data_IF_621288891475
#
_entry.id   IF_621288891475
#
_cell.length_a   1.000
_cell.length_b   1.000
_cell.length_c   1.000
_cell.angle_alpha   90.00
_cell.angle_beta   90.00
_cell.angle_gamma   90.00
#
_symmetry.space_group_name_H-M   'P 1'
#
loop_
_entity.id
_entity.type
_entity.pdbx_description
1 polymer ?
#
# COMPACT_ATOMS: atom_id res chain seq x y z
N UNK A 1 -3.92 3.27 -6.89
CA UNK A 1 -4.82 1.85 -6.71
C UNK A 1 -5.49 1.73 -5.03
N UNK A 2 -6.30 0.68 -5.23
CA UNK A 2 -7.34 0.95 -4.03
C UNK A 2 -6.82 -0.56 -3.04
N UNK A 3 -6.13 0.33 -1.69
CA UNK A 3 -6.15 -0.63 -0.97
C UNK A 3 -7.74 -1.23 -0.26
N UNK A 4 -7.31 -2.64 -0.10
CA UNK A 4 -8.78 -3.69 0.16
C UNK A 4 -8.30 -4.51 1.57
N UNK A 5 -9.23 -4.52 1.63
CA UNK A 5 -9.74 -5.64 3.02
C UNK A 5 -9.02 -6.96 2.40
N UNK A 6 -8.43 -8.06 3.04
CA UNK A 6 -8.47 -9.25 2.73
C UNK A 6 -8.83 -9.99 3.79
N UNK A 7 -9.54 -11.05 3.79
CA UNK A 7 -9.60 -12.71 4.71
C UNK A 7 -8.69 -12.67 5.86
N UNK A 8 -7.36 -12.63 5.10
CA UNK A 8 -6.26 -13.20 5.72
C UNK A 8 -5.56 -12.05 6.67
N UNK A 9 -6.49 -10.64 6.69
CA UNK A 9 -5.79 -9.22 7.76
C UNK A 9 -5.95 -9.38 9.12
N UNK A 10 -5.13 -9.34 10.03
CA UNK A 10 -4.99 -9.14 11.28
C UNK A 10 -4.30 -8.08 12.18
N UNK A 11 -4.61 -7.39 11.26
CA UNK A 11 -3.92 -5.71 12.05
C UNK A 11 -4.42 -4.49 11.28
N UNK A 12 -3.78 -3.93 12.08
CA UNK A 12 -3.65 -2.50 11.06
C UNK A 12 -2.82 -1.25 11.66
N UNK A 13 -2.08 -0.78 10.45
CA UNK A 13 -1.29 0.14 10.41
C UNK A 13 -2.11 1.15 10.17
N UNK A 14 -2.11 2.46 11.17
CA UNK A 14 -2.43 3.74 11.10
C UNK A 14 -1.49 5.00 10.77
N UNK A 15 -1.79 6.08 10.89
CA UNK A 15 -0.51 7.25 10.67
C UNK A 15 0.71 7.34 11.56
N UNK A 16 1.65 7.74 11.87
CA UNK A 16 2.45 8.01 12.27
C UNK A 16 2.31 8.37 13.87
N UNK A 17 2.59 8.67 14.46
CA UNK A 17 3.00 9.86 15.88
C UNK A 17 3.28 10.99 14.79
N UNK A 18 2.71 11.92 15.85
CA UNK A 18 2.47 13.10 15.32
C UNK A 18 2.37 13.74 13.47
N UNK A 19 1.72 12.95 12.91
CA UNK A 19 1.08 13.05 11.59
C UNK A 19 -0.11 14.08 11.73
N UNK A 20 0.40 14.84 10.27
CA UNK A 20 -0.90 16.17 10.06
C UNK A 20 -1.75 15.43 9.43
N UNK A 21 -2.86 15.16 9.86
CA UNK A 21 -3.95 14.89 8.91
C UNK A 21 -4.58 16.15 7.72
N UNK A 22 -4.26 17.30 8.24
CA UNK A 22 -4.51 18.20 7.74
C UNK A 22 -3.78 18.57 6.68
N UNK A 23 -2.74 18.19 6.71
CA UNK A 23 -1.28 18.50 5.40
C UNK A 23 -1.78 17.54 4.92
N UNK A 24 -1.62 16.20 4.76
CA UNK A 24 -1.75 14.94 3.97
C UNK A 24 -2.58 13.52 4.82
N UNK A 25 -4.15 13.59 4.34
CA UNK A 25 -4.41 12.78 4.59
C UNK A 25 -3.79 10.86 4.85
N UNK A 26 -3.14 10.20 6.22
CA UNK A 26 -3.04 9.44 6.12
C UNK A 26 -3.64 8.25 6.47
N UNK A 27 -4.86 7.49 5.69
CA UNK A 27 -5.76 6.46 6.12
C UNK A 27 -5.33 5.28 6.80
N UNK A 28 -5.84 4.35 7.61
CA UNK A 28 -5.56 3.02 8.06
C UNK A 28 -5.62 2.56 6.83
N UNK A 29 -4.35 1.36 6.83
CA UNK A 29 -4.06 0.27 5.58
C UNK A 29 -4.36 -1.52 6.73
N UNK A 30 -5.69 -2.06 6.12
CA UNK A 30 -5.60 -3.47 6.94
C UNK A 30 -4.26 -4.04 6.25
N UNK A 31 -3.93 -4.71 6.91
CA UNK A 31 -2.82 -5.40 7.20
C UNK A 31 -2.75 -7.41 7.77
N UNK A 32 -1.82 -8.17 7.18
CA UNK A 32 -1.54 -9.24 7.51
C UNK A 32 -0.12 -9.35 8.46
N UNK A 33 -0.06 -9.28 9.31
CA UNK A 33 1.31 -9.72 9.79
C UNK A 33 1.88 -11.21 10.01
N UNK A 34 3.07 -11.58 9.21
CA UNK A 34 3.10 -12.58 8.68
C UNK A 34 4.99 -13.42 9.00
N UNK A 35 4.96 -13.53 8.63
CA UNK A 35 6.83 -14.07 8.01
C UNK A 35 7.68 -14.45 6.76
N UNK A 36 8.74 -13.99 6.78
CA UNK A 36 9.41 -14.63 5.09
C UNK A 36 10.15 -15.07 5.87
N UNK A 37 10.32 -16.69 5.97
CA UNK A 37 11.29 -17.08 7.38
C UNK A 37 11.28 -17.09 8.31
N UNK A 38 12.08 -16.72 8.62
CA UNK A 38 12.07 -16.39 10.77
C UNK A 38 12.10 -14.32 10.62
N UNK A 39 11.69 -13.97 9.24
CA UNK A 39 12.06 -12.77 9.35
C UNK A 39 10.87 -11.72 9.27
N UNK A 40 10.10 -11.23 10.20
CA UNK A 40 9.05 -10.59 10.52
C UNK A 40 8.25 -9.36 8.60
N UNK A 41 7.16 -9.91 8.84
CA UNK A 41 6.82 -9.20 6.97
C UNK A 41 5.24 -8.69 7.56
N UNK A 42 4.87 -8.16 6.25
CA UNK A 42 3.50 -7.60 6.58
C UNK A 42 3.09 -7.48 5.12
N UNK A 43 2.13 -7.78 5.26
CA UNK A 43 0.98 -7.83 3.70
C UNK A 43 -0.03 -7.07 3.81
N UNK A 44 -0.06 -6.21 2.81
CA UNK A 44 -1.03 -4.82 2.62
C UNK A 44 -1.72 -5.71 0.42
N UNK A 45 -3.02 -6.01 1.13
CA UNK A 45 -3.68 -5.87 -0.77
C UNK A 45 -4.25 -4.64 -0.95
N UNK A 46 -3.91 -4.53 -2.45
CA UNK A 46 -4.13 -3.56 -3.29
C UNK A 46 -4.67 -4.16 -4.88
N UNK A 47 -6.11 -3.69 -5.64
CA UNK A 47 -6.92 -3.85 -6.47
C UNK A 47 -6.41 -2.94 -7.27
N UNK A 48 -6.28 -3.00 -8.45
CA UNK A 48 -6.64 -1.98 -10.09
C UNK A 48 -7.38 -2.04 -10.25
N UNK A 49 -8.28 -0.45 -10.64
CA UNK A 49 -8.82 -0.31 -11.65
C UNK A 49 -8.85 -0.89 -13.01
N UNK A 50 -10.25 -0.73 -13.49
CA UNK A 50 -9.73 -1.19 -15.23
C UNK A 50 -9.27 0.13 -16.16
N UNK A 51 -8.76 0.83 -15.68
CA UNK A 51 -7.65 2.06 -16.31
C UNK A 51 -6.17 1.77 -15.88
N UNK A 52 -5.89 1.39 -14.62
CA UNK A 52 -5.00 0.88 -14.18
C UNK A 52 -4.51 -0.05 -14.72
N UNK A 53 -5.03 -1.32 -14.34
CA UNK A 53 -4.73 -2.72 -15.58
C UNK A 53 -4.29 -2.50 -17.12
N UNK A 54 -5.08 -1.44 -17.62
CA UNK A 54 -5.15 -1.56 -19.16
C UNK A 54 -3.43 -0.35 -19.31
N UNK A 55 -3.56 0.16 -18.24
CA UNK A 55 -1.45 0.80 -17.98
C UNK A 55 -0.74 -0.19 -17.70
N UNK A 56 -0.99 -1.59 -16.61
CA UNK A 56 -0.41 -2.60 -16.38
C UNK A 56 0.07 -3.41 -17.81
N UNK A 57 -0.88 -3.63 -18.41
CA UNK A 57 -1.54 -4.36 -19.51
C UNK A 57 -0.42 -4.08 -20.86
N UNK A 58 -0.59 -2.53 -20.88
CA UNK A 58 0.41 -1.68 -21.86
C UNK A 58 1.99 -1.80 -21.15
N UNK A 59 2.62 -1.79 -20.04
CA UNK A 59 4.13 -2.37 -19.99
C UNK A 59 4.31 -1.43 -18.74
N UNK A 60 3.04 -0.34 -18.36
CA UNK A 60 3.44 0.36 -16.86
C UNK A 60 3.72 -0.48 -15.91
N UNK A 61 4.14 0.53 -14.80
CA UNK A 61 4.45 -0.17 -13.75
C UNK A 61 3.71 -0.16 -12.50
N UNK A 62 3.84 -1.03 -11.56
CA UNK A 62 3.62 -0.59 -10.23
C UNK A 62 4.87 0.34 -9.54
N UNK A 63 4.34 1.11 -8.82
CA UNK A 63 4.92 2.23 -7.78
C UNK A 63 4.60 2.00 -6.44
N UNK A 64 5.63 2.03 -5.98
CA UNK A 64 5.50 1.87 -4.36
C UNK A 64 6.21 3.01 -3.29
N UNK A 65 5.07 3.88 -2.69
CA UNK A 65 5.60 4.87 -2.02
C UNK A 65 5.61 4.65 -0.66
N UNK A 66 6.64 4.99 0.23
CA UNK A 66 6.71 4.86 1.67
C UNK A 66 7.51 6.53 1.79
N UNK A 67 6.61 7.40 2.82
CA UNK A 67 6.60 8.22 3.29
C UNK A 67 7.30 8.31 4.35
N UNK A 68 8.41 9.19 4.97
CA UNK A 68 9.17 8.84 5.71
C UNK A 68 10.28 7.74 5.94
N UNK A 69 10.30 7.43 7.16
CA UNK A 69 11.35 6.45 7.70
C UNK A 69 10.82 4.98 8.38
N UNK A 70 9.46 4.95 8.90
CA UNK A 70 8.69 3.76 8.89
C UNK A 70 7.52 3.29 7.64
N UNK A 71 7.12 2.34 8.22
CA UNK A 71 6.80 1.54 6.62
C UNK A 71 5.54 2.40 6.37
N UNK A 72 4.73 2.88 7.22
CA UNK A 72 3.59 4.05 7.16
C UNK A 72 3.84 5.34 6.98
N UNK A 73 3.61 6.50 6.12
CA UNK A 73 2.10 6.02 5.39
C UNK A 73 2.99 5.19 3.73
N UNK A 74 2.17 4.65 3.20
CA UNK A 74 2.54 3.71 2.17
C UNK A 74 1.17 3.90 0.93
N UNK A 75 1.99 3.92 -0.28
CA UNK A 75 0.69 4.04 -1.27
C UNK A 75 1.09 3.18 -2.70
N UNK A 76 -0.15 2.45 -3.29
CA UNK A 76 0.57 1.96 -4.69
C UNK A 76 -0.24 2.72 -6.07
N UNK A 77 0.15 3.05 -6.65
CA UNK A 77 -0.05 3.28 -8.10
C UNK A 77 0.52 2.77 -9.24
N UNK A 78 -0.07 2.85 -10.41
CA UNK A 78 0.52 2.61 -11.19
C UNK A 78 0.96 3.91 -12.53
N UNK A 79 2.56 3.79 -12.87
CA UNK A 79 3.01 4.62 -13.93
C UNK A 79 2.66 4.19 -14.87
N UNK A 80 2.04 4.72 -15.78
CA UNK A 80 2.73 4.13 -17.24
C UNK A 80 3.62 3.76 -18.24
N UNK A 81 3.79 3.11 -18.80
CA UNK A 81 4.86 2.95 -19.93
C UNK A 81 5.39 4.79 -20.46
N UNK A 82 6.82 4.85 -20.66
CA UNK A 82 6.85 6.01 -21.48
C UNK A 82 6.46 5.57 -22.86
#
# INVERSE_FOLDING_TARGET
MQKIQHPSNNGVLGAPAGWDQSELPCNALPITRTHVGDLPAVLSYWRPDAGELAALNAGGAVRLWVVGATMPPVMLDVEPSP
#
